data_IF_149623226968
#
_entry.id   IF_149623226968
#
_cell.length_a   1.000
_cell.length_b   1.000
_cell.length_c   1.000
_cell.angle_alpha   90.00
_cell.angle_beta   90.00
_cell.angle_gamma   90.00
#
_symmetry.space_group_name_H-M   'P 1'
#
loop_
_entity.id
_entity.type
_entity.pdbx_description
1 polymer ?
#
# COMPACT_ATOMS: atom_id res chain seq x y z
N UNK A 1 47.54 0.63 6.58
CA UNK A 1 46.65 0.89 7.45
C UNK A 1 45.10 0.28 6.08
N UNK A 2 44.12 -0.46 7.41
CA UNK A 2 43.32 -1.69 6.54
C UNK A 2 41.85 -0.38 6.63
N UNK A 3 41.34 0.06 5.23
CA UNK A 3 40.18 0.09 5.53
C UNK A 3 38.81 -0.53 6.00
N UNK A 4 38.35 0.53 6.78
CA UNK A 4 37.36 0.01 7.90
C UNK A 4 36.14 0.27 6.67
N UNK A 5 35.95 -0.81 5.92
CA UNK A 5 34.36 -1.56 5.05
C UNK A 5 33.41 -1.40 6.33
N UNK A 6 33.07 -0.20 6.29
CA UNK A 6 31.66 -0.23 7.48
C UNK A 6 30.31 -0.42 6.73
N UNK A 7 29.82 -1.74 7.41
CA UNK A 7 28.82 -2.53 6.29
C UNK A 7 27.44 -1.85 6.77
N UNK A 8 27.20 -1.11 6.35
CA UNK A 8 25.87 -0.04 6.83
C UNK A 8 25.02 -1.48 7.55
N UNK A 9 25.10 -1.12 8.57
CA UNK A 9 23.85 -1.93 9.26
C UNK A 9 22.23 -1.60 9.25
N UNK A 10 21.78 -2.45 8.21
CA UNK A 10 20.23 -1.70 7.90
C UNK A 10 19.25 -1.17 8.88
N UNK A 11 18.82 -0.25 8.41
CA UNK A 11 18.02 1.01 9.41
C UNK A 11 16.72 0.02 10.30
N UNK A 12 16.60 0.00 11.66
CA UNK A 12 15.71 -0.84 11.74
C UNK A 12 14.41 -0.38 11.33
N UNK A 13 13.16 -1.63 11.47
CA UNK A 13 11.96 -1.23 10.89
C UNK A 13 11.01 -0.25 11.51
N UNK A 14 10.55 -0.19 10.86
CA UNK A 14 9.13 1.37 11.40
C UNK A 14 8.54 0.09 12.07
N UNK A 15 7.82 0.92 13.33
CA UNK A 15 6.89 0.30 14.19
C UNK A 15 5.62 0.87 13.90
N UNK A 16 4.46 0.06 13.56
CA UNK A 16 2.88 0.40 13.22
C UNK A 16 1.89 -0.14 14.06
N UNK A 17 1.28 0.69 14.98
CA UNK A 17 0.23 -0.12 15.89
C UNK A 17 -0.91 0.40 16.12
N UNK A 18 -1.97 -0.17 16.11
CA UNK A 18 -2.90 0.05 16.50
C UNK A 18 -3.65 -0.38 18.35
N UNK A 19 -4.38 -1.09 18.25
CA UNK A 19 -5.18 -1.63 19.57
C UNK A 19 -4.73 -3.40 19.36
N UNK A 20 -5.10 -3.92 18.50
CA UNK A 20 -5.10 -5.21 18.52
C UNK A 20 -3.54 -5.46 17.40
N UNK A 21 -3.40 -4.41 16.96
CA UNK A 21 -2.52 -4.25 15.81
C UNK A 21 -2.34 -5.01 14.48
N UNK A 22 -3.99 -5.14 13.99
CA UNK A 22 -4.17 -5.99 12.93
C UNK A 22 -5.29 -5.34 11.35
N UNK A 23 -5.95 -4.13 12.35
CA UNK A 23 -7.15 -3.66 11.38
C UNK A 23 -6.29 -2.48 10.94
N UNK A 24 -6.58 -1.63 11.39
CA UNK A 24 -5.86 -0.18 10.81
C UNK A 24 -4.46 -0.38 10.41
N UNK A 25 -3.61 -1.12 11.56
CA UNK A 25 -2.31 -1.40 10.93
C UNK A 25 -2.01 -2.05 10.15
N UNK A 26 -2.52 -3.34 9.51
CA UNK A 26 -2.63 -3.87 8.40
C UNK A 26 -3.30 -2.89 7.24
N UNK A 27 -3.67 -1.77 7.33
CA UNK A 27 -4.29 -1.22 6.45
C UNK A 27 -3.60 -0.14 5.64
N UNK A 28 -2.69 0.54 7.07
CA UNK A 28 -1.69 1.43 6.61
C UNK A 28 -0.59 0.45 5.88
N UNK A 29 -0.19 -0.42 6.76
CA UNK A 29 0.99 -1.12 5.66
C UNK A 29 1.08 -2.04 4.83
N UNK A 30 -0.66 -1.64 4.13
CA UNK A 30 -1.31 -2.60 2.66
C UNK A 30 -0.62 -1.33 1.97
N UNK A 31 -1.49 -0.08 2.19
CA UNK A 31 -1.06 1.09 1.61
C UNK A 31 0.19 1.34 1.32
N UNK A 32 1.19 1.43 2.18
CA UNK A 32 2.64 1.96 1.99
C UNK A 32 3.21 1.05 1.15
N UNK A 33 3.09 -0.50 1.07
CA UNK A 33 3.50 -1.56 -0.01
C UNK A 33 3.35 -0.90 -1.44
N UNK A 34 2.05 -0.87 -1.29
CA UNK A 34 1.23 -1.22 -2.56
C UNK A 34 1.09 0.33 -3.74
N UNK A 35 1.09 1.24 -2.63
CA UNK A 35 1.93 2.93 -3.33
C UNK A 35 2.90 3.06 -3.64
N UNK A 36 4.14 2.39 -2.65
CA UNK A 36 5.46 2.55 -3.05
C UNK A 36 5.50 1.12 -4.48
N UNK A 37 5.03 0.04 -4.32
CA UNK A 37 4.90 -0.64 -5.79
C UNK A 37 4.22 0.13 -6.83
N UNK A 38 3.32 0.85 -6.74
CA UNK A 38 2.64 1.84 -7.90
C UNK A 38 4.06 2.90 -8.62
N UNK A 39 4.36 3.60 -7.42
CA UNK A 39 5.10 4.90 -7.83
C UNK A 39 6.63 4.24 -8.56
N UNK A 40 6.79 2.85 -8.45
CA UNK A 40 7.85 1.98 -8.70
C UNK A 40 8.05 1.16 -10.18
N UNK A 41 7.10 0.16 -9.80
CA UNK A 41 6.66 -0.31 -11.14
C UNK A 41 5.62 -0.45 -12.28
N UNK A 42 4.41 0.79 -11.57
CA UNK A 42 3.19 1.26 -12.13
C UNK A 42 2.36 0.13 -12.32
N UNK A 43 2.22 -0.80 -11.22
CA UNK A 43 1.17 -1.84 -11.03
C UNK A 43 1.51 -2.24 -9.58
N UNK A 44 0.18 -2.65 -9.65
CA UNK A 44 -0.20 -2.85 -7.94
C UNK A 44 -0.66 -4.25 -7.64
N UNK A 45 -0.90 -5.35 -6.72
CA UNK A 45 -1.94 -5.98 -6.24
C UNK A 45 -2.01 -6.06 -5.07
N UNK A 46 -3.05 -5.50 -4.69
CA UNK A 46 -4.00 -5.55 -3.11
C UNK A 46 -4.07 -6.95 -2.18
N UNK A 47 -4.49 -8.04 -3.08
CA UNK A 47 -5.24 -8.85 -2.71
C UNK A 47 -3.59 -9.81 -2.64
N UNK A 48 -2.80 -9.58 -3.45
CA UNK A 48 -1.73 -10.27 -2.97
C UNK A 48 -0.70 -10.01 -1.99
N UNK A 49 -0.79 -8.22 -1.79
CA UNK A 49 -0.08 -8.11 -1.07
C UNK A 49 -0.85 -8.53 0.57
N UNK A 50 -2.32 -8.18 0.85
CA UNK A 50 -2.64 -8.36 2.40
C UNK A 50 -2.41 -9.89 2.23
N UNK A 51 -2.59 -11.03 1.05
CA UNK A 51 -2.69 -12.22 1.53
C UNK A 51 -1.26 -12.82 1.95
N UNK A 52 -0.53 -12.14 1.66
CA UNK A 52 0.83 -12.00 1.95
C UNK A 52 1.54 -11.64 3.31
N UNK A 53 0.52 -10.62 3.53
CA UNK A 53 0.41 -10.28 5.10
C UNK A 53 0.59 -10.67 5.77
N UNK A 54 -1.17 -11.84 5.56
CA UNK A 54 -1.57 -12.15 6.74
C UNK A 54 -0.98 -13.56 7.05
N UNK A 55 0.55 -14.17 6.01
CA UNK A 55 1.03 -14.89 6.48
C UNK A 55 1.90 -14.89 7.59
N UNK A 56 2.73 -13.25 7.69
CA UNK A 56 3.16 -12.76 8.56
C UNK A 56 2.58 -12.54 10.24
N UNK A 57 1.18 -11.95 9.64
CA UNK A 57 0.26 -11.37 11.16
C UNK A 57 -0.72 -11.67 10.90
N UNK A 58 -1.55 -12.58 11.44
CA UNK A 58 -3.09 -12.91 10.67
C UNK A 58 -3.86 -11.78 11.37
N UNK A 59 -4.90 -12.39 10.20
CA UNK A 59 -6.29 -11.24 10.35
C UNK A 59 -5.90 -9.95 10.46
N UNK A 60 -4.15 -9.57 9.33
CA UNK A 60 -4.06 -8.14 8.95
C UNK A 60 -5.14 -7.83 8.00
N UNK A 61 -5.81 -6.62 8.27
CA UNK A 61 -6.74 -6.24 7.45
C UNK A 61 -8.01 -6.68 8.02
N UNK A 62 -8.94 -6.65 9.06
CA UNK A 62 -9.80 -7.16 9.70
C UNK A 62 -11.36 -6.97 9.12
N UNK A 63 -11.72 -6.02 8.31
CA UNK A 63 -12.96 -5.89 7.91
C UNK A 63 -13.18 -5.69 6.11
N UNK A 64 -13.91 -5.89 5.78
CA UNK A 64 -14.25 -5.72 4.23
C UNK A 64 -13.97 -3.68 3.54
N UNK A 65 -14.55 -3.37 4.78
CA UNK A 65 -14.80 -1.67 4.80
C UNK A 65 -13.08 -1.45 4.74
N UNK A 66 -12.53 -1.51 5.66
CA UNK A 66 -10.77 -2.03 5.70
C UNK A 66 -10.46 -2.12 4.80
N UNK A 67 -10.53 -3.38 3.71
CA UNK A 67 -10.30 -3.72 2.73
C UNK A 67 -10.60 -2.84 1.55
N UNK A 68 -11.55 -2.14 1.29
CA UNK A 68 -12.24 -1.66 0.60
C UNK A 68 -11.69 -0.38 0.42
N UNK A 69 -11.07 0.25 2.08
CA UNK A 69 -10.48 1.55 1.89
C UNK A 69 -9.31 1.53 1.27
N UNK A 70 -8.62 0.41 1.02
CA UNK A 70 -6.98 0.19 0.28
C UNK A 70 -7.38 0.63 -1.29
N UNK A 71 -8.32 -0.01 -1.61
CA UNK A 71 -8.25 0.34 -3.18
C UNK A 71 -9.04 1.55 -3.33
N UNK A 72 -10.05 2.02 -2.59
CA UNK A 72 -10.50 3.69 -2.19
C UNK A 72 -8.81 4.71 -2.48
N UNK A 73 -8.54 5.04 -1.53
CA UNK A 73 -7.52 5.81 -1.16
C UNK A 73 -6.02 5.49 -2.22
N UNK A 74 -5.90 3.95 -2.80
CA UNK A 74 -4.78 3.41 -3.67
C UNK A 74 -5.45 4.60 -5.07
N UNK A 75 -6.77 4.47 -5.64
CA UNK A 75 -7.29 5.40 -6.79
C UNK A 75 -7.19 6.71 -6.51
N UNK A 76 -7.77 7.20 -5.33
CA UNK A 76 -7.65 8.38 -5.21
C UNK A 76 -6.18 9.02 -5.29
N UNK A 77 -5.45 8.27 -4.70
CA UNK A 77 -3.87 8.32 -4.90
C UNK A 77 -3.36 8.59 -6.64
N UNK A 78 -3.72 7.60 -7.04
CA UNK A 78 -3.06 7.10 -8.81
C UNK A 78 -4.10 8.65 -9.77
N UNK A 79 -5.25 9.18 -9.20
CA UNK A 79 -6.24 9.92 -9.52
C UNK A 79 -5.43 11.57 -9.65
N UNK A 80 -4.88 11.47 -8.29
CA UNK A 80 -3.85 12.65 -7.85
C UNK A 80 -3.17 12.72 -8.38
N UNK A 81 -1.80 11.82 -8.58
CA UNK A 81 -0.66 11.91 -9.16
C UNK A 81 -0.80 11.47 -11.02
N UNK A 82 -2.02 11.71 -11.59
CA UNK A 82 -2.25 11.80 -12.92
C UNK A 82 -2.04 10.22 -13.73
N UNK A 83 -1.50 9.11 -12.33
CA UNK A 83 -1.52 8.03 -13.10
C UNK A 83 -2.32 6.94 -13.65
N UNK A 84 -3.91 7.47 -13.47
CA UNK A 84 -4.81 6.99 -14.28
C UNK A 84 -6.02 8.23 -14.25
N UNK A 85 -7.09 8.34 -15.33
CA UNK A 85 -7.83 9.28 -15.47
C UNK A 85 -9.22 9.79 -14.52
N UNK A 86 -9.18 11.14 -13.83
CA UNK A 86 -9.89 11.39 -13.02
C UNK A 86 -11.12 10.17 -13.21
N UNK A 87 -11.98 10.34 -12.64
CA UNK A 87 -13.01 9.46 -12.59
C UNK A 87 -14.42 10.27 -13.14
N UNK A 88 -14.26 11.16 -12.88
CA UNK A 88 -15.44 12.66 -13.88
C UNK A 88 -15.10 12.33 -15.09
N UNK A 89 -14.22 12.21 -15.74
CA UNK A 89 -13.50 11.83 -17.22
C UNK A 89 -14.20 10.69 -18.39
N UNK A 90 -15.05 9.55 -16.92
CA UNK A 90 -15.06 8.56 -17.43
C UNK A 90 -17.04 8.68 -18.29
N UNK A 91 -17.22 9.38 -17.78
CA UNK A 91 -18.74 9.48 -17.61
C UNK A 91 -18.93 10.80 -18.80
N UNK A 92 -18.23 11.46 -19.46
CA UNK A 92 -18.00 12.33 -20.50
C UNK A 92 -17.52 11.44 -21.78
N UNK A 93 -17.14 10.16 -21.82
CA UNK A 93 -16.61 9.29 -23.12
C UNK A 93 -17.96 8.41 -23.62
N UNK A 94 -18.77 8.16 -22.11
CA UNK A 94 -20.40 7.40 -22.98
C UNK A 94 -21.03 7.84 -23.47
N UNK A 95 -21.23 9.04 -23.93
CA UNK A 95 -21.80 10.32 -24.57
C UNK A 95 -22.10 10.59 -26.48
N UNK A 96 -21.17 9.87 -26.71
CA UNK A 96 -20.92 10.34 -27.74
C UNK A 96 -21.50 8.74 -29.22
#
# INVERSE_FOLDING_TARGET
MGADSKGQCPEPPIVVHCSAGIGRTGTFCSLDICLAQLEELGTLNVFQTVSRMRTQRAFSIQTPEQYYFCYKAILEFAEREGMVPSSHNLLAMEGQ
#
